data_IF_039554729496
#
_entry.id   IF_039554729496
#
_cell.length_a   1.000
_cell.length_b   1.000
_cell.length_c   1.000
_cell.angle_alpha   90.00
_cell.angle_beta   90.00
_cell.angle_gamma   90.00
#
_symmetry.space_group_name_H-M   'P 1'
#
loop_
_entity.id
_entity.type
_entity.pdbx_description
1 polymer ?
#
# COMPACT_ATOMS: atom_id res chain seq x y z
N UNK A 1 -14.55 -3.38 22.70
CA UNK A 1 -13.32 -2.83 22.54
C UNK A 1 -12.59 -2.56 23.49
N UNK A 2 -11.15 -2.42 24.37
CA UNK A 2 -11.08 -1.75 25.70
C UNK A 2 -9.85 -1.09 24.78
N UNK A 3 -9.61 -0.03 25.24
CA UNK A 3 -8.60 0.96 24.88
C UNK A 3 -6.81 0.17 24.59
N UNK A 4 -6.37 -0.53 25.81
CA UNK A 4 -5.34 -1.27 25.89
C UNK A 4 -5.01 -2.01 24.71
N UNK A 5 -6.33 -2.89 24.18
CA UNK A 5 -6.21 -4.12 22.95
C UNK A 5 -5.49 -3.32 21.93
N UNK A 6 -5.49 -1.99 21.59
CA UNK A 6 -4.62 -1.53 19.92
C UNK A 6 -3.61 -0.31 20.73
N UNK A 7 -3.00 -0.50 21.61
CA UNK A 7 -1.78 0.22 21.94
C UNK A 7 -0.64 0.20 21.34
N UNK A 8 -0.37 -1.36 20.69
CA UNK A 8 0.30 -1.90 20.13
C UNK A 8 0.33 -1.54 18.60
N UNK A 9 -1.27 -1.48 17.95
CA UNK A 9 -1.58 -1.26 16.70
C UNK A 9 -1.64 0.19 16.13
N UNK A 10 -1.87 0.97 17.24
CA UNK A 10 -1.64 2.41 16.96
C UNK A 10 -0.49 2.75 16.62
N UNK A 11 0.77 2.34 17.57
CA UNK A 11 1.84 2.36 17.97
C UNK A 11 2.67 2.04 16.63
N UNK A 12 2.77 0.43 15.84
CA UNK A 12 2.92 0.28 14.71
C UNK A 12 2.20 1.04 13.71
N UNK A 13 0.98 1.86 13.73
CA UNK A 13 0.67 2.58 12.50
C UNK A 13 1.17 3.85 12.56
N UNK A 14 1.51 4.55 13.41
CA UNK A 14 2.48 5.81 13.27
C UNK A 14 3.59 5.39 12.94
N UNK A 15 4.42 4.36 12.73
CA UNK A 15 5.37 3.94 12.61
C UNK A 15 5.51 3.81 10.93
N UNK A 16 4.55 3.33 10.48
CA UNK A 16 3.96 3.12 9.08
C UNK A 16 3.41 4.39 8.48
N UNK A 17 3.09 5.67 9.08
CA UNK A 17 2.15 6.57 8.70
C UNK A 17 3.92 7.54 8.51
N UNK A 18 5.05 7.05 9.02
CA UNK A 18 6.07 7.85 8.97
C UNK A 18 6.76 7.76 7.77
N UNK A 19 6.53 6.48 7.18
CA UNK A 19 7.05 5.96 6.23
C UNK A 19 6.34 6.26 4.63
N UNK A 20 5.40 6.58 4.30
CA UNK A 20 4.48 6.86 3.40
C UNK A 20 5.23 8.11 2.76
N UNK A 21 5.29 8.01 1.71
CA UNK A 21 5.93 9.29 0.57
C UNK A 21 5.47 10.37 0.40
N UNK A 22 6.57 11.31 0.66
CA UNK A 22 6.24 12.67 1.27
C UNK A 22 5.88 13.26 -0.15
N UNK A 23 5.68 15.04 0.24
CA UNK A 23 5.47 14.95 -1.13
C UNK A 23 6.96 15.20 -1.87
N UNK A 24 8.13 15.54 -0.87
CA UNK A 24 9.15 15.75 -1.99
C UNK A 24 9.73 14.13 -3.01
N UNK A 25 9.20 13.39 -2.28
CA UNK A 25 9.12 11.86 -2.91
C UNK A 25 7.94 12.41 -4.43
N UNK A 26 7.01 12.44 -4.21
CA UNK A 26 6.01 12.84 -6.08
C UNK A 26 6.86 14.14 -6.28
N UNK A 27 7.14 15.45 -5.99
CA UNK A 27 7.57 16.05 -6.90
C UNK A 27 9.05 15.69 -7.43
N UNK A 28 9.86 14.73 -7.00
CA UNK A 28 10.95 14.29 -7.64
C UNK A 28 10.73 12.98 -8.89
N UNK A 29 9.68 12.42 -8.43
CA UNK A 29 8.59 11.60 -9.80
C UNK A 29 8.15 12.59 -10.79
N UNK A 30 7.72 14.07 -10.30
CA UNK A 30 7.23 14.89 -11.63
C UNK A 30 7.93 15.13 -12.26
N UNK A 31 9.39 15.59 -11.41
CA UNK A 31 10.56 16.01 -12.37
C UNK A 31 11.31 15.30 -13.28
N UNK A 32 11.09 13.53 -13.57
CA UNK A 32 11.60 12.49 -13.94
C UNK A 32 11.52 12.73 -15.56
N UNK A 33 12.52 12.39 -16.24
CA UNK A 33 12.66 12.51 -17.63
C UNK A 33 11.91 11.30 -18.05
N UNK A 34 12.01 10.24 -17.05
CA UNK A 34 11.55 8.67 -17.89
C UNK A 34 10.71 7.70 -16.83
N UNK A 35 9.96 6.68 -17.57
CA UNK A 35 9.61 6.10 -15.99
C UNK A 35 10.64 5.24 -15.09
N UNK A 36 12.06 4.85 -15.76
CA UNK A 36 12.84 4.12 -15.05
C UNK A 36 13.36 5.11 -13.64
N UNK A 37 13.54 6.49 -14.25
CA UNK A 37 13.66 7.59 -13.41
C UNK A 37 12.43 7.39 -12.00
N UNK A 38 11.40 7.51 -12.46
CA UNK A 38 10.50 7.69 -11.39
C UNK A 38 10.22 6.82 -10.93
N UNK A 39 10.74 5.18 -11.23
CA UNK A 39 10.64 4.32 -10.16
C UNK A 39 11.98 4.35 -9.70
N UNK A 40 13.36 4.89 -9.83
CA UNK A 40 14.10 5.11 -9.01
C UNK A 40 14.08 5.96 -7.90
N UNK A 41 12.87 6.79 -7.33
CA UNK A 41 12.27 7.51 -6.58
C UNK A 41 11.75 6.41 -5.72
N UNK A 42 11.42 5.22 -6.30
CA UNK A 42 10.16 4.28 -5.33
C UNK A 42 11.44 3.65 -5.16
N UNK A 43 12.26 3.66 -5.36
CA UNK A 43 13.18 2.25 -5.12
C UNK A 43 14.12 2.94 -3.86
N UNK A 44 14.31 3.96 -3.90
CA UNK A 44 14.88 4.71 -2.83
C UNK A 44 14.12 4.80 -1.93
N UNK A 45 12.13 4.20 -1.76
CA UNK A 45 11.87 4.58 -0.51
C UNK A 45 11.71 3.39 0.25
N UNK A 46 10.62 3.25 1.25
CA UNK A 46 9.96 1.61 1.33
C UNK A 46 9.43 1.10 0.97
N UNK A 47 8.88 1.44 -0.68
CA UNK A 47 8.70 0.33 -1.86
C UNK A 47 9.57 -0.05 -2.47
N UNK A 48 10.94 0.02 -2.03
CA UNK A 48 12.34 -0.78 -2.46
C UNK A 48 11.82 -1.95 -2.78
N UNK A 49 11.33 -3.10 -1.73
CA UNK A 49 11.19 -4.64 -1.68
C UNK A 49 10.46 -4.63 -2.78
N UNK A 50 9.39 -3.64 -3.83
CA UNK A 50 8.67 -4.38 -4.48
C UNK A 50 9.31 -3.94 -5.73
N UNK A 51 10.18 -3.27 -5.41
CA UNK A 51 10.24 -3.15 -7.16
C UNK A 51 12.21 -3.18 -7.88
N UNK A 52 12.60 -4.41 -6.82
CA UNK A 52 14.12 -4.46 -6.87
C UNK A 52 14.15 -5.25 -7.91
N UNK A 53 12.74 -6.34 -8.12
CA UNK A 53 12.83 -7.69 -9.24
C UNK A 53 12.14 -7.26 -10.35
N UNK A 54 11.65 -5.87 -10.53
CA UNK A 54 11.02 -5.82 -11.99
C UNK A 54 12.32 -5.82 -13.15
N UNK A 55 11.78 -6.34 -14.33
CA UNK A 55 12.67 -6.26 -15.53
C UNK A 55 11.96 -5.39 -16.45
N UNK A 56 11.06 -5.12 -16.74
CA UNK A 56 10.07 -3.91 -17.33
C UNK A 56 9.43 -2.42 -16.76
N UNK A 57 10.07 -1.50 -16.73
CA UNK A 57 9.48 -0.52 -16.11
C UNK A 57 8.10 -0.04 -16.45
N UNK A 58 7.64 -1.23 -17.02
CA UNK A 58 5.93 -1.50 -17.43
C UNK A 58 4.98 -1.95 -16.62
N UNK A 59 6.15 -3.17 -15.79
CA UNK A 59 5.43 -3.74 -15.07
C UNK A 59 5.22 -2.89 -13.50
N UNK A 60 5.08 -1.25 -13.19
CA UNK A 60 5.22 -0.77 -12.00
C UNK A 60 3.59 -1.01 -11.63
N UNK A 61 2.98 -1.27 -12.27
CA UNK A 61 1.36 -1.75 -11.97
C UNK A 61 1.31 -3.00 -11.24
N UNK A 62 2.13 -3.95 -11.09
CA UNK A 62 2.39 -5.29 -10.86
C UNK A 62 2.90 -5.39 -9.28
N UNK A 63 4.15 -4.90 -9.12
CA UNK A 63 4.46 -3.79 -8.12
C UNK A 63 3.79 -3.38 -6.80
N UNK A 64 3.31 -2.32 -7.33
CA UNK A 64 1.86 -1.49 -6.46
C UNK A 64 1.08 -2.46 -6.48
N UNK A 65 0.85 -3.39 -6.69
CA UNK A 65 -0.50 -4.31 -6.83
C UNK A 65 -0.15 -5.70 -5.57
N UNK A 66 1.13 -5.67 -5.54
CA UNK A 66 2.43 -6.00 -4.34
C UNK A 66 2.10 -5.64 -3.08
N UNK A 67 2.53 -4.44 -3.26
CA UNK A 67 2.79 -3.13 -2.14
C UNK A 67 1.28 -3.05 -1.39
N UNK A 68 0.35 -3.02 -2.44
CA UNK A 68 -1.46 -3.07 -1.67
C UNK A 68 -1.53 -4.18 -1.49
N UNK A 69 -1.27 -5.42 -1.61
CA UNK A 69 -1.21 -6.53 -0.99
C UNK A 69 -0.93 -6.63 0.46
N UNK A 70 0.57 -6.19 0.49
CA UNK A 70 1.07 -6.58 1.92
C UNK A 70 0.75 -5.36 3.06
N UNK A 71 0.11 -4.32 2.21
CA UNK A 71 -0.79 -3.57 3.47
C UNK A 71 -2.13 -3.59 3.98
N UNK A 72 -3.04 -4.20 3.42
CA UNK A 72 -3.99 -5.36 3.42
C UNK A 72 -3.62 -5.94 4.53
N UNK A 73 -2.61 -7.25 4.19
CA UNK A 73 -2.56 -8.23 4.90
C UNK A 73 -1.92 -7.00 6.24
N UNK A 74 -0.60 -6.17 6.27
CA UNK A 74 -0.35 -5.84 7.27
C UNK A 74 -1.65 -5.32 8.65
N UNK A 75 -2.63 -4.63 7.66
CA UNK A 75 -3.75 -4.28 8.45
C UNK A 75 -4.47 -4.89 9.01
N UNK A 76 -5.09 -6.49 8.11
CA UNK A 76 -5.67 -7.27 8.78
C UNK A 76 -4.88 -7.78 9.90
N UNK A 77 -4.27 -7.71 10.21
CA UNK A 77 -2.64 -8.39 11.43
C UNK A 77 -3.24 -7.19 12.63
N UNK A 78 -3.20 -6.01 12.07
CA UNK A 78 -3.39 -4.45 13.27
C UNK A 78 -4.87 -4.70 14.11
N UNK A 79 -5.26 -4.56 13.30
CA UNK A 79 -6.71 -4.04 13.32
C UNK A 79 -8.03 -4.94 13.91
N UNK A 80 -7.43 -6.64 13.58
CA UNK A 80 -8.32 -7.78 14.10
C UNK A 80 -9.35 -7.84 12.84
N UNK A 81 -9.95 -8.76 12.80
CA UNK A 81 -10.89 -9.66 12.21
C UNK A 81 -12.28 -8.62 11.83
N UNK A 82 -12.68 -7.67 12.67
CA UNK A 82 -14.28 -7.17 12.45
C UNK A 82 -13.55 -5.74 12.25
N UNK A 83 -12.81 -5.12 12.77
CA UNK A 83 -12.67 -3.99 11.87
C UNK A 83 -12.04 -3.94 10.14
N UNK A 84 -11.01 -4.61 10.07
CA UNK A 84 -10.48 -5.08 8.88
C UNK A 84 -11.74 -4.90 7.80
N UNK A 85 -12.65 -6.13 7.89
CA UNK A 85 -13.90 -6.42 7.41
C UNK A 85 -14.58 -5.26 7.04
N UNK A 86 -14.95 -4.23 8.20
CA UNK A 86 -15.67 -3.25 8.23
C UNK A 86 -14.97 -2.03 7.06
N UNK A 87 -13.79 -2.21 7.25
CA UNK A 87 -12.82 -1.33 6.49
C UNK A 87 -12.92 -1.92 4.85
N UNK A 88 -13.03 -2.85 4.82
CA UNK A 88 -12.54 -3.86 3.63
C UNK A 88 -13.92 -4.39 2.56
N UNK A 89 -15.44 -4.02 3.37
CA UNK A 89 -16.94 -4.27 2.88
C UNK A 89 -17.39 -3.20 1.25
N UNK A 90 -16.96 -2.22 1.52
CA UNK A 90 -16.96 -1.60 0.38
C UNK A 90 -16.19 -2.16 -0.74
N UNK A 91 -14.85 -2.93 -1.19
CA UNK A 91 -14.53 -3.71 -1.67
C UNK A 91 -14.75 -5.05 -2.15
N UNK A 92 -15.64 -5.55 -1.67
CA UNK A 92 -16.33 -6.86 -1.43
C UNK A 92 -17.20 -6.30 -2.14
N UNK A 93 -18.41 -5.62 -1.72
CA UNK A 93 -19.32 -4.50 -2.76
C UNK A 93 -18.84 -4.53 -4.09
N UNK A 94 -17.91 -4.10 -4.49
CA UNK A 94 -17.20 -3.70 -5.90
C UNK A 94 -17.44 -4.71 -6.48
N UNK A 95 -16.94 -6.25 -5.93
CA UNK A 95 -16.08 -7.17 -6.23
C UNK A 95 -17.35 -7.74 -6.46
N UNK A 96 -18.09 -8.28 -5.79
CA UNK A 96 -19.63 -8.65 -5.92
C UNK A 96 -20.52 -7.99 -7.42
N UNK A 97 -20.58 -6.97 -7.46
CA UNK A 97 -21.06 -6.13 -7.94
C UNK A 97 -20.64 -6.41 -9.72
N UNK A 98 -18.94 -5.86 -9.82
CA UNK A 98 -18.00 -6.99 -10.66
C UNK A 98 -18.70 -8.35 -11.48
N UNK A 99 -18.94 -9.18 -10.56
CA UNK A 99 -18.82 -10.76 -10.51
C UNK A 99 -20.48 -10.88 -11.23
N UNK A 100 -21.60 -10.10 -10.74
CA UNK A 100 -22.76 -10.48 -11.43
C UNK A 100 -22.69 -9.15 -12.31
N UNK A 101 -22.57 -8.12 -13.09
CA UNK A 101 -22.81 -7.61 -14.02
C UNK A 101 -21.64 -8.17 -15.69
N UNK A 102 -20.80 -9.06 -14.88
CA UNK A 102 -20.63 -10.47 -16.10
C UNK A 102 -21.32 -11.10 -16.45
#
# INVERSE_FOLDING_TARGET
>A
MKVDDYIQSSSRIRVLEKSLLTKSDFNRMIEAESLDEAISVLRESKYSPFFNNINDPLEYDVSLQEAEKDLYKNLKELGGNELYKFFTTKFDIHNLKIFFER
#
